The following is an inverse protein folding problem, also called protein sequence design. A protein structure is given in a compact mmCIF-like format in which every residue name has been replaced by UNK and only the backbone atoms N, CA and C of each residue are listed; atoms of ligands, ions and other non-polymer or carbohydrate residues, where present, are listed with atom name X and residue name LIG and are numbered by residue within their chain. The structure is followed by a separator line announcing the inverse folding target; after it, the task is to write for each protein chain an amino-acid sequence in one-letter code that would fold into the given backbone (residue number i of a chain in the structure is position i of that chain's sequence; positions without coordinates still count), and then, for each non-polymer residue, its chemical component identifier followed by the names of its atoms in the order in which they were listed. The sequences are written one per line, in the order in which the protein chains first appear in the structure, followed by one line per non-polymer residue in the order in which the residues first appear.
data_IF_865184718444
#
_entry.id   IF_865184718444
#
_cell.length_a   1.000
_cell.length_b   1.000
_cell.length_c   1.000
_cell.angle_alpha   90.00
_cell.angle_beta   90.00
_cell.angle_gamma   90.00
#
_symmetry.space_group_name_H-M   'P 1'
#
loop_
_entity.id
_entity.type
_entity.pdbx_description
1 polymer ?
#
# COMPACT_ATOMS: atom_id res chain seq x y z
N UNK A 1 -14.94 -9.83 -13.45
CA UNK A 1 -15.42 -9.01 -14.72
C UNK A 1 -13.82 -9.68 -15.73
N UNK A 2 -14.56 -9.43 -17.18
CA UNK A 2 -13.51 -9.17 -18.15
C UNK A 2 -13.45 -7.94 -18.85
N UNK A 3 -12.16 -7.36 -19.00
CA UNK A 3 -11.74 -6.49 -19.64
C UNK A 3 -10.19 -6.42 -20.58
N UNK A 4 -10.34 -5.94 -21.87
CA UNK A 4 -9.17 -6.15 -22.46
C UNK A 4 -8.45 -4.86 -22.19
N UNK A 5 -7.30 -4.94 -22.07
CA UNK A 5 -6.24 -4.21 -21.65
C UNK A 5 -5.24 -4.27 -23.02
N UNK A 6 -4.66 -3.16 -23.74
CA UNK A 6 -3.08 -2.40 -24.42
C UNK A 6 -2.57 -2.61 -23.23
N UNK A 7 -1.25 -4.20 -23.53
CA UNK A 7 0.55 -3.33 -22.93
C UNK A 7 0.82 -3.98 -23.98
N UNK A 8 2.61 -3.03 -23.71
CA UNK A 8 3.44 -3.52 -24.67
C UNK A 8 4.41 -4.90 -24.69
N UNK A 9 4.53 -5.38 -26.22
CA UNK A 9 4.66 -6.49 -26.20
C UNK A 9 5.96 -6.87 -25.33
N UNK A 10 6.77 -6.17 -24.80
CA UNK A 10 8.24 -6.46 -23.97
C UNK A 10 7.56 -7.13 -22.35
N UNK A 11 6.67 -6.58 -21.97
CA UNK A 11 6.04 -6.83 -20.92
C UNK A 11 5.05 -7.86 -20.50
N UNK A 12 4.32 -8.47 -21.68
CA UNK A 12 3.75 -9.45 -22.47
C UNK A 12 4.08 -10.50 -22.21
N UNK A 13 5.49 -10.33 -23.08
CA UNK A 13 6.63 -11.55 -23.04
C UNK A 13 7.12 -12.26 -21.37
N UNK A 14 7.26 -11.49 -21.10
CA UNK A 14 7.65 -11.16 -19.66
C UNK A 14 6.99 -12.15 -18.69
N UNK A 15 5.76 -11.31 -18.93
CA UNK A 15 4.35 -11.74 -17.84
C UNK A 15 4.17 -13.21 -18.41
N UNK A 16 4.11 -13.87 -19.41
CA UNK A 16 4.15 -14.90 -20.43
C UNK A 16 4.98 -16.11 -19.70
N UNK A 17 6.31 -15.43 -19.44
CA UNK A 17 7.28 -16.47 -18.92
C UNK A 17 7.14 -16.74 -17.76
N UNK A 18 7.16 -15.60 -16.54
CA UNK A 18 6.95 -15.79 -15.49
C UNK A 18 5.72 -16.82 -14.87
N UNK A 19 4.70 -16.47 -15.75
CA UNK A 19 3.37 -17.29 -15.61
C UNK A 19 3.38 -18.77 -15.41
N UNK A 20 4.39 -19.16 -16.38
CA UNK A 20 5.00 -20.71 -16.82
C UNK A 20 5.74 -20.93 -15.73
N UNK A 21 6.62 -20.41 -15.18
CA UNK A 21 7.37 -20.54 -14.29
C UNK A 21 6.97 -20.84 -13.33
N UNK A 22 5.87 -20.05 -12.63
CA UNK A 22 5.10 -20.04 -11.69
C UNK A 22 3.93 -21.05 -11.68
N UNK A 23 3.47 -21.25 -12.85
CA UNK A 23 2.51 -22.77 -13.21
C UNK A 23 0.92 -21.91 -12.85
N UNK A 24 1.17 -20.50 -12.94
CA UNK A 24 0.07 -19.38 -12.81
C UNK A 24 -0.65 -19.76 -14.28
N UNK A 25 -2.12 -19.09 -14.37
CA UNK A 25 -2.47 -18.95 -15.43
C UNK A 25 -2.63 -17.17 -15.85
N UNK A 26 -2.42 -17.06 -16.96
CA UNK A 26 -2.78 -15.52 -17.44
C UNK A 26 -3.05 -14.54 -16.27
N UNK A 27 -4.34 -14.98 -16.77
CA UNK A 27 -5.17 -14.43 -15.74
C UNK A 27 -5.54 -14.53 -14.16
N UNK A 28 -4.78 -15.34 -13.47
CA UNK A 28 -4.57 -15.37 -12.25
C UNK A 28 -3.04 -14.43 -12.17
N UNK A 29 -1.59 -14.56 -13.06
CA UNK A 29 -0.89 -13.44 -12.87
C UNK A 29 -1.31 -12.06 -12.73
N UNK A 30 -2.15 -11.95 -13.73
CA UNK A 30 -2.50 -10.39 -14.50
C UNK A 30 -3.43 -9.80 -12.41
N UNK A 31 -4.01 -10.91 -12.18
CA UNK A 31 -5.28 -10.59 -11.36
C UNK A 31 -4.04 -10.27 -9.59
N UNK A 32 -3.53 -10.97 -9.28
CA UNK A 32 -2.26 -11.08 -8.47
C UNK A 32 -1.75 -9.60 -8.01
N UNK A 33 -0.98 -9.15 -9.31
CA UNK A 33 -0.12 -8.54 -10.11
C UNK A 33 -0.98 -6.99 -9.86
N UNK A 34 -2.21 -7.07 -9.84
CA UNK A 34 -3.37 -6.03 -10.03
C UNK A 34 -3.76 -5.87 -8.16
N UNK A 35 -3.87 -6.98 -7.54
CA UNK A 35 -4.27 -6.75 -6.22
C UNK A 35 -2.94 -6.10 -5.66
N UNK A 36 -1.77 -6.74 -5.73
CA UNK A 36 -0.49 -6.57 -4.89
C UNK A 36 -0.34 -4.76 -5.13
N UNK A 37 -0.52 -4.48 -6.34
CA UNK A 37 -0.45 -2.80 -7.00
C UNK A 37 -1.67 -1.90 -5.91
N UNK A 38 -2.79 -2.25 -6.41
CA UNK A 38 -3.62 -1.65 -5.65
C UNK A 38 -3.38 -1.83 -3.95
N UNK A 39 -2.95 -2.79 -3.76
CA UNK A 39 -3.06 -3.00 -1.94
C UNK A 39 -1.61 -1.86 -1.67
N UNK A 40 -0.43 -1.59 -2.21
CA UNK A 40 0.79 -0.92 -1.87
C UNK A 40 0.03 0.46 -1.94
N UNK A 41 -0.66 1.09 -2.93
CA UNK A 41 -1.11 2.36 -3.09
C UNK A 41 -2.44 2.67 -1.80
N UNK A 42 -3.22 1.58 -1.13
CA UNK A 42 -3.73 2.19 -0.27
C UNK A 42 -3.41 2.28 1.16
N UNK A 43 -2.16 1.89 1.54
CA UNK A 43 -1.39 2.06 2.76
C UNK A 43 -0.72 3.79 2.57
N UNK A 44 -0.66 4.14 1.43
CA UNK A 44 -0.61 5.54 1.35
C UNK A 44 -1.22 6.62 1.31
N UNK A 45 -2.49 6.19 0.68
CA UNK A 45 -3.83 6.86 1.10
C UNK A 45 -4.48 6.76 2.45
N UNK A 46 -3.53 6.36 3.60
CA UNK A 46 -4.42 6.62 5.03
C UNK A 46 -3.57 7.92 5.39
N UNK A 47 -2.33 8.14 5.24
CA UNK A 47 -1.71 9.32 5.40
C UNK A 47 -2.15 10.57 4.69
N UNK A 48 -2.77 10.37 3.47
CA UNK A 48 -3.72 11.39 2.43
C UNK A 48 -4.70 11.54 3.20
N UNK A 49 -6.02 10.77 3.76
CA UNK A 49 -7.07 10.70 4.04
C UNK A 49 -6.88 11.24 5.79
N UNK A 50 -5.69 10.96 6.00
CA UNK A 50 -5.98 11.19 7.55
C UNK A 50 -5.35 12.69 7.48
N UNK A 51 -4.54 13.57 6.38
CA UNK A 51 -4.24 15.07 6.43
C UNK A 51 -5.10 15.47 5.80
N UNK A 52 -6.38 14.76 5.34
CA UNK A 52 -7.73 15.84 4.63
C UNK A 52 -8.68 15.89 5.83
N UNK A 53 -8.40 14.92 6.69
CA UNK A 53 -9.10 15.10 7.83
C UNK A 53 -8.85 16.38 9.13
N UNK A 54 -7.58 16.16 9.34
CA UNK A 54 -6.94 17.26 10.53
C UNK A 54 -6.03 18.34 9.21
N UNK A 55 -6.07 18.56 8.04
CA UNK A 55 -6.10 19.87 7.03
C UNK A 55 -7.68 20.52 8.19
N UNK A 56 -8.65 20.45 8.57
CA UNK A 56 -9.66 21.23 9.05
C UNK A 56 -10.04 21.17 10.59
N UNK A 57 -9.35 19.85 10.77
CA UNK A 57 -8.93 19.56 12.64
C UNK A 57 -7.90 19.40 13.70
N UNK A 58 -7.60 20.06 14.39
CA UNK A 58 -6.13 19.96 15.50
C UNK A 58 -5.59 18.56 15.50
N UNK A 59 -5.08 18.35 14.89
CA UNK A 59 -3.98 16.40 14.96
C UNK A 59 -3.05 17.05 16.27
N UNK A 60 -3.08 17.91 17.05
CA UNK A 60 -2.20 18.18 18.40
C UNK A 60 -2.86 17.56 19.36
N UNK A 61 -2.08 16.79 19.67
CA UNK A 61 -2.37 15.66 21.37
C UNK A 61 -2.65 16.72 22.59
N UNK A 62 -3.44 16.58 23.43
CA UNK A 62 -3.18 17.09 24.68
C UNK A 62 -2.22 16.92 25.30
N UNK A 63 -1.22 17.97 25.56
CA UNK A 63 0.02 18.72 26.33
C UNK A 63 0.12 17.62 27.33
N UNK A 64 -0.39 16.85 28.65
CA UNK A 64 -0.59 16.06 29.37
C UNK A 64 -0.61 15.08 28.92
N UNK A 65 -1.33 14.43 28.03
CA UNK A 65 -1.34 12.92 27.11
C UNK A 65 0.13 13.10 26.75
N UNK A 66 0.62 13.87 25.90
CA UNK A 66 1.81 13.91 25.49
C UNK A 66 3.13 13.66 26.46
N UNK A 67 2.78 14.31 27.25
CA UNK A 67 4.31 14.35 28.36
C UNK A 67 3.81 12.75 28.94
N UNK A 68 2.89 12.40 29.39
CA UNK A 68 2.71 11.05 29.89
C UNK A 68 3.30 9.80 28.48
N UNK A 69 2.78 10.28 27.32
CA UNK A 69 3.26 9.30 26.62
C UNK A 69 5.02 9.01 26.35
N UNK A 70 5.98 10.72 26.59
CA UNK A 70 7.22 10.61 26.23
C UNK A 70 7.62 10.08 27.59
N UNK A 71 7.46 10.30 28.64
CA UNK A 71 7.85 9.80 30.02
C UNK A 71 7.78 7.93 29.46
N UNK A 72 6.62 7.60 29.30
CA UNK A 72 6.82 6.18 28.81
C UNK A 72 7.87 5.44 27.36
N UNK A 73 8.70 6.85 27.03
CA UNK A 73 9.93 5.64 26.31
C UNK A 73 11.30 6.26 26.92
N UNK A 74 10.99 6.97 27.58
CA UNK A 74 12.64 7.42 28.59
C UNK A 74 13.04 5.58 29.03
N UNK A 75 12.41 4.73 28.89
CA UNK A 75 12.65 3.60 30.04
C UNK A 75 13.81 2.26 28.91
N UNK A 76 13.60 2.36 27.50
CA UNK A 76 14.31 1.73 26.94
C UNK A 76 15.27 1.92 26.30
N UNK A 77 16.34 1.24 26.62
CA UNK A 77 17.66 1.26 25.82
C UNK A 77 17.59 0.21 25.00
N UNK A 78 17.33 1.16 23.60
CA UNK A 78 17.65 0.33 22.62
C UNK A 78 19.12 0.50 22.09
#
# INVERSE_FOLDING_TARGET
MKTAISIPNPIFEAAEQLAKELGLSRSELYSTAIAAFVEAHQSENVTERLNQIYADEASTLDPVLLQLQTASLDGETW
#
